data_IF_629760875227
#
_entry.id   IF_629760875227
#
_cell.length_a   1.000
_cell.length_b   1.000
_cell.length_c   1.000
_cell.angle_alpha   90.00
_cell.angle_beta   90.00
_cell.angle_gamma   90.00
#
_symmetry.space_group_name_H-M   'P 1'
#
loop_
_entity.id
_entity.type
_entity.pdbx_description
1 polymer ?
#
# COMPACT_ATOMS: atom_id res chain seq x y z
N UNK A 1 -20.99 22.83 7.71
CA UNK A 1 -21.13 21.46 7.60
C UNK A 1 -19.32 20.74 6.93
N UNK A 2 -19.31 19.31 8.17
CA UNK A 2 -18.50 19.71 8.05
C UNK A 2 -17.90 18.72 6.55
N UNK A 3 -16.94 18.90 5.80
CA UNK A 3 -16.33 18.29 4.54
C UNK A 3 -16.15 16.78 5.24
N UNK A 4 -16.79 15.37 4.56
CA UNK A 4 -16.70 14.27 5.08
C UNK A 4 -15.39 14.04 5.04
N UNK A 5 -14.97 13.19 5.43
CA UNK A 5 -13.73 12.20 5.22
C UNK A 5 -13.59 11.93 4.09
N UNK A 6 -12.16 12.13 3.38
CA UNK A 6 -12.18 11.57 1.87
C UNK A 6 -10.79 10.52 1.83
N UNK A 7 -9.75 10.61 2.70
CA UNK A 7 -8.85 9.89 2.83
C UNK A 7 -8.75 8.50 3.22
N UNK A 8 -8.24 7.68 2.43
CA UNK A 8 -7.95 6.29 2.64
C UNK A 8 -6.77 6.34 2.64
N UNK A 9 -6.32 4.73 2.89
CA UNK A 9 -5.24 4.04 3.26
C UNK A 9 -5.29 2.68 2.37
N UNK A 10 -4.75 2.46 1.65
CA UNK A 10 -5.01 1.22 0.72
C UNK A 10 -3.79 0.31 0.74
N UNK A 11 -4.20 -0.98 0.51
CA UNK A 11 -2.71 -1.96 0.25
C UNK A 11 -3.16 -2.95 -0.50
N UNK A 12 -1.76 -2.72 -1.70
CA UNK A 12 -1.77 -3.71 -2.93
C UNK A 12 -0.81 -4.86 -2.87
N UNK A 13 -1.39 -6.04 -3.15
CA UNK A 13 -0.66 -6.78 -3.14
C UNK A 13 0.39 -6.74 -4.70
N UNK A 14 1.52 -7.45 -4.38
CA UNK A 14 2.53 -7.19 -5.38
C UNK A 14 3.24 -8.47 -5.59
N UNK A 15 3.18 -8.83 -7.02
CA UNK A 15 4.08 -10.03 -7.56
C UNK A 15 5.34 -10.21 -7.19
N UNK A 16 5.85 -11.79 -6.92
CA UNK A 16 6.61 -11.94 -6.37
C UNK A 16 7.78 -11.49 -7.61
N UNK A 17 7.56 -11.26 -8.38
CA UNK A 17 8.51 -10.65 -8.94
C UNK A 17 9.44 -9.29 -8.53
N UNK A 18 8.85 -8.70 -7.81
CA UNK A 18 9.18 -7.34 -7.25
C UNK A 18 10.29 -7.52 -6.12
N UNK A 19 10.67 -9.34 -5.90
CA UNK A 19 11.64 -9.62 -5.23
C UNK A 19 13.19 -9.74 -5.80
N UNK A 20 12.69 -9.37 -7.33
CA UNK A 20 14.32 -9.37 -7.77
C UNK A 20 14.89 -7.99 -8.23
N UNK A 21 14.01 -6.69 -7.26
CA UNK A 21 14.29 -5.53 -7.55
C UNK A 21 15.16 -5.41 -6.35
N UNK A 22 16.25 -5.27 -6.06
CA UNK A 22 17.44 -4.41 -5.22
C UNK A 22 17.05 -3.79 -3.91
N UNK A 23 16.48 -2.50 -4.37
CA UNK A 23 15.70 -1.80 -3.29
C UNK A 23 14.55 -2.10 -2.74
N UNK A 24 13.82 -3.03 -3.22
CA UNK A 24 12.80 -3.28 -2.78
C UNK A 24 13.24 -4.96 -1.49
N UNK A 25 13.75 -5.53 -1.80
CA UNK A 25 14.42 -6.34 -1.28
C UNK A 25 15.50 -5.60 0.19
N UNK A 26 16.50 -4.83 0.31
CA UNK A 26 16.99 -4.14 1.00
C UNK A 26 16.04 -3.14 1.55
N UNK A 27 15.03 -2.84 1.54
CA UNK A 27 13.81 -2.20 2.56
C UNK A 27 12.80 -3.11 3.27
N UNK A 28 12.95 -4.88 2.87
CA UNK A 28 12.81 -5.67 3.57
C UNK A 28 13.69 -7.11 4.13
N UNK A 29 14.46 -6.79 4.85
CA UNK A 29 15.56 -7.31 5.69
C UNK A 29 15.09 -8.29 6.46
N UNK A 30 13.73 -8.33 7.03
CA UNK A 30 13.32 -9.55 8.13
C UNK A 30 12.41 -9.70 7.29
N UNK A 31 11.95 -10.17 6.43
CA UNK A 31 10.86 -10.56 4.93
C UNK A 31 10.54 -12.37 5.37
N UNK A 32 9.76 -12.78 5.93
CA UNK A 32 9.44 -14.09 6.31
C UNK A 32 9.01 -14.35 5.11
N UNK A 33 9.80 -16.02 4.83
CA UNK A 33 9.54 -16.37 3.38
C UNK A 33 7.40 -16.92 3.46
N UNK A 34 7.39 -17.12 2.48
CA UNK A 34 5.85 -16.98 2.01
C UNK A 34 4.57 -16.41 2.74
N UNK A 35 5.23 -15.26 2.73
CA UNK A 35 4.09 -14.07 3.09
C UNK A 35 4.16 -12.82 2.28
N UNK A 36 2.82 -12.42 1.87
CA UNK A 36 2.89 -11.65 0.70
C UNK A 36 3.80 -10.25 0.57
N UNK A 37 4.24 -10.09 -0.33
CA UNK A 37 4.86 -8.65 -0.96
C UNK A 37 3.74 -7.48 -1.06
N UNK A 38 3.68 -6.75 -0.41
CA UNK A 38 2.33 -5.87 -0.46
C UNK A 38 3.24 -4.12 -0.65
N UNK A 39 2.30 -3.05 -1.44
CA UNK A 39 2.48 -1.80 -1.27
C UNK A 39 1.29 -1.10 -0.11
N UNK A 40 2.00 -0.09 0.68
CA UNK A 40 1.36 0.41 1.44
C UNK A 40 1.29 1.71 1.15
N UNK A 41 -0.22 2.69 1.21
CA UNK A 41 -0.19 4.33 0.44
C UNK A 41 -1.29 4.88 0.90
N UNK A 42 -1.69 5.97 0.88
CA UNK A 42 -2.97 6.94 0.99
C UNK A 42 -2.65 7.66 -0.26
N UNK A 43 -4.36 8.08 -0.19
CA UNK A 43 -5.31 8.75 -1.36
C UNK A 43 -6.03 9.69 -1.06
N UNK A 44 -6.48 10.83 -1.34
CA UNK A 44 -8.11 11.39 -1.11
C UNK A 44 -8.97 10.90 -2.36
N UNK A 45 -8.28 9.79 -3.04
CA UNK A 45 -9.44 9.03 -4.07
C UNK A 45 -10.37 7.83 -3.49
N UNK A 46 -10.89 7.36 -3.83
CA UNK A 46 -11.43 5.85 -3.86
C UNK A 46 -9.82 4.98 -3.85
N UNK A 47 -10.23 3.73 -3.42
CA UNK A 47 -8.91 3.16 -3.60
C UNK A 47 -8.84 2.43 -4.69
N UNK A 48 -10.00 2.18 -5.30
CA UNK A 48 -10.03 1.12 -6.75
C UNK A 48 -9.31 1.91 -7.82
N UNK A 49 -9.89 3.70 -8.15
CA UNK A 49 -9.45 4.48 -8.77
C UNK A 49 -7.80 5.09 -8.60
N UNK A 50 -7.89 5.17 -7.43
CA UNK A 50 -6.28 4.67 -7.34
C UNK A 50 -5.74 3.81 -7.65
N UNK A 51 -5.70 2.81 -7.54
CA UNK A 51 -5.40 1.67 -8.01
C UNK A 51 -5.46 1.60 -9.86
N UNK A 52 -6.68 1.89 -10.57
CA UNK A 52 -6.74 2.18 -11.97
C UNK A 52 -5.47 2.96 -12.20
N UNK A 53 -5.61 3.97 -11.25
CA UNK A 53 -4.75 5.16 -12.06
C UNK A 53 -3.01 4.96 -11.93
N UNK A 54 -2.85 3.97 -10.61
CA UNK A 54 -1.29 3.29 -10.94
C UNK A 54 -1.45 2.46 -12.14
N UNK A 55 -2.21 1.31 -12.04
CA UNK A 55 -1.58 0.60 -13.37
C UNK A 55 -1.79 1.45 -14.84
N UNK A 56 -2.66 2.14 -14.82
CA UNK A 56 -2.49 3.29 -16.01
C UNK A 56 -1.42 4.41 -16.41
N UNK A 57 -0.25 4.24 -15.62
CA UNK A 57 0.50 4.89 -15.58
C UNK A 57 0.52 6.77 -15.15
N UNK A 58 -0.74 6.65 -14.42
CA UNK A 58 -0.97 7.91 -14.20
C UNK A 58 -0.55 8.04 -12.24
N UNK A 59 0.43 9.17 -11.65
CA UNK A 59 0.77 9.48 -10.55
C UNK A 59 0.86 8.37 -9.98
N UNK A 60 1.62 7.32 -10.55
CA UNK A 60 2.04 5.65 -10.24
C UNK A 60 3.26 5.47 -9.80
N UNK A 61 3.40 5.11 -8.83
CA UNK A 61 4.31 4.59 -7.64
C UNK A 61 5.14 3.45 -9.32
N UNK A 62 5.76 3.44 -9.38
CA UNK A 62 6.89 1.90 -10.28
C UNK A 62 6.41 0.37 -9.66
N UNK A 63 6.47 0.35 -8.61
CA UNK A 63 6.69 -1.02 -8.14
C UNK A 63 4.97 -1.23 -7.70
N UNK A 64 3.71 -0.44 -7.73
CA UNK A 64 2.42 -0.81 -8.18
C UNK A 64 1.94 -0.89 -9.79
N UNK A 65 2.74 0.21 -10.57
CA UNK A 65 2.80 -0.39 -11.88
C UNK A 65 2.90 -1.41 -12.68
N UNK A 66 4.59 -1.81 -12.32
CA UNK A 66 5.46 -2.94 -12.88
C UNK A 66 4.64 -4.10 -12.10
N UNK A 67 4.25 -4.46 -10.31
CA UNK A 67 4.05 -5.64 -10.06
C UNK A 67 2.74 -5.54 -9.42
N UNK A 68 2.45 -4.47 -9.50
CA UNK A 68 0.70 -4.37 -8.30
C UNK A 68 -0.44 -5.71 -9.20
N UNK A 69 -0.90 -6.27 -8.59
CA UNK A 69 -1.81 -7.58 -9.09
C UNK A 69 -3.02 -7.12 -8.56
N UNK A 70 -3.75 -6.61 -7.25
CA UNK A 70 -4.90 -6.40 -6.95
C UNK A 70 -4.58 -5.91 -5.24
N UNK A 71 -5.95 -5.16 -4.93
CA UNK A 71 -5.94 -4.39 -3.58
C UNK A 71 -6.07 -5.43 -2.78
N UNK A 72 -6.07 -5.22 -1.81
CA UNK A 72 -6.09 -6.12 -0.13
C UNK A 72 -6.83 -5.60 0.72
N UNK A 73 -8.01 -5.66 0.36
CA UNK A 73 -8.84 -4.56 1.44
C UNK A 73 -9.48 -5.12 2.89
N UNK A 74 -9.41 -6.45 2.99
CA UNK A 74 -9.31 -6.83 4.67
C UNK A 74 -8.33 -6.50 5.64
N UNK A 75 -7.10 -6.14 4.83
CA UNK A 75 -5.86 -5.13 5.38
C UNK A 75 -5.69 -3.73 5.93
N UNK A 76 -7.02 -3.28 5.05
CA UNK A 76 -7.23 -1.82 5.36
C UNK A 76 -8.62 -0.79 5.79
N UNK A 77 -9.88 -1.58 5.13
CA UNK A 77 -11.32 -1.06 5.22
C UNK A 77 -11.46 -0.67 6.06
N UNK A 78 -11.29 -1.16 6.89
CA UNK A 78 -11.95 -1.01 8.60
C UNK A 78 -11.52 0.49 9.01
N UNK A 79 -10.56 0.91 8.67
CA UNK A 79 -9.86 2.26 9.16
C UNK A 79 -10.50 3.33 8.21
N UNK A 80 -11.48 3.12 6.87
CA UNK A 80 -11.52 3.90 6.24
C UNK A 80 -13.19 4.38 6.26
N UNK A 81 -13.25 5.78 6.31
CA UNK A 81 -12.74 6.77 5.07
C UNK A 81 -11.79 7.67 6.68
N UNK A 82 -10.94 8.67 6.33
CA UNK A 82 -10.20 9.21 7.74
C UNK A 82 -9.81 10.94 7.28
N UNK A 83 -9.99 11.40 8.06
CA UNK A 83 -9.26 13.04 8.03
C UNK A 83 -7.54 12.84 7.33
N UNK A 84 -7.10 13.74 6.67
CA UNK A 84 -5.86 14.03 5.89
C UNK A 84 -4.13 13.10 6.68
N UNK A 85 -4.16 13.89 7.87
CA UNK A 85 -3.13 13.68 8.70
C UNK A 85 -3.44 12.18 9.41
N UNK A 86 -4.98 11.60 9.77
CA UNK A 86 -5.10 10.27 9.69
C UNK A 86 -4.79 9.79 9.44
N UNK A 87 -4.91 9.59 7.89
CA UNK A 87 -4.28 8.81 6.95
C UNK A 87 -2.82 8.55 6.89
N UNK A 88 -2.16 10.00 7.16
CA UNK A 88 -0.70 9.81 6.61
C UNK A 88 -0.10 9.22 7.98
N UNK A 89 -0.70 9.11 9.12
CA UNK A 89 -0.30 8.42 10.27
C UNK A 89 -0.56 6.91 9.86
N UNK A 90 -1.62 6.13 9.62
CA UNK A 90 -2.13 5.09 9.80
C UNK A 90 -1.55 4.99 8.39
N UNK A 91 -0.92 5.13 7.27
CA UNK A 91 -0.34 4.77 6.41
C UNK A 91 1.49 4.07 6.91
N UNK A 92 2.01 4.88 7.94
CA UNK A 92 2.80 4.44 8.48
C UNK A 92 2.90 3.31 9.25
N UNK A 93 1.84 3.65 10.24
CA UNK A 93 1.50 2.41 11.65
C UNK A 93 1.01 1.27 10.67
N UNK A 94 0.78 1.00 9.76
CA UNK A 94 0.00 -0.08 9.03
C UNK A 94 0.96 -0.74 8.19
N UNK A 95 1.97 -0.09 8.09
CA UNK A 95 3.17 -0.08 7.06
C UNK A 95 4.40 -1.23 8.02
N UNK A 96 4.39 -0.86 8.86
CA UNK A 96 5.02 -0.88 10.36
C UNK A 96 4.44 -2.55 10.56
N UNK A 97 3.23 -2.34 11.24
CA UNK A 97 2.47 -3.70 11.30
C UNK A 97 2.25 -4.90 10.51
N UNK A 98 2.39 -4.17 9.55
CA UNK A 98 2.66 -5.54 8.18
C UNK A 98 4.19 -6.03 8.04
N UNK A 99 4.94 -5.14 8.76
CA UNK A 99 6.69 -5.82 8.34
C UNK A 99 6.71 -6.28 9.69
N UNK A 100 6.15 -5.93 10.81
CA UNK A 100 6.35 -7.11 12.21
C UNK A 100 5.79 -8.28 11.74
N UNK A 101 4.42 -8.11 10.42
CA UNK A 101 3.92 -9.68 10.59
C UNK A 101 4.22 -10.50 9.76
N UNK A 102 5.66 -9.74 8.76
CA UNK A 102 6.38 -10.62 8.28
C UNK A 102 6.29 -10.67 6.91
N UNK A 103 5.44 -9.52 6.66
CA UNK A 103 5.25 -9.31 4.70
C UNK A 103 6.82 -8.45 4.35
N UNK A 104 7.01 -8.33 2.98
CA UNK A 104 7.98 -7.66 2.38
C UNK A 104 6.95 -6.25 2.24
N UNK A 105 7.16 -5.69 2.58
CA UNK A 105 6.22 -3.71 2.93
C UNK A 105 7.01 -2.68 1.98
N UNK A 106 6.78 -2.23 0.48
CA UNK A 106 7.22 -1.13 0.21
C UNK A 106 6.10 0.44 0.74
N UNK A 107 6.38 1.00 1.12
CA UNK A 107 5.97 2.28 1.36
C UNK A 107 7.04 3.22 0.92
N UNK A 108 6.42 4.30 0.07
CA UNK A 108 7.34 5.75 -0.25
C UNK A 108 6.61 6.69 -0.84
#
# INVERSE_FOLDING_TARGET
MSRRHHHHVYVVELSDRVWNEPRFRKANPDYRLGKPFVYVGMTGLDPDLRFDKHKAGIQSNRFVFDYGLRLLPQLYEVYNPMPYEAAREMEVELAIGLREAGFGVWQA
#
